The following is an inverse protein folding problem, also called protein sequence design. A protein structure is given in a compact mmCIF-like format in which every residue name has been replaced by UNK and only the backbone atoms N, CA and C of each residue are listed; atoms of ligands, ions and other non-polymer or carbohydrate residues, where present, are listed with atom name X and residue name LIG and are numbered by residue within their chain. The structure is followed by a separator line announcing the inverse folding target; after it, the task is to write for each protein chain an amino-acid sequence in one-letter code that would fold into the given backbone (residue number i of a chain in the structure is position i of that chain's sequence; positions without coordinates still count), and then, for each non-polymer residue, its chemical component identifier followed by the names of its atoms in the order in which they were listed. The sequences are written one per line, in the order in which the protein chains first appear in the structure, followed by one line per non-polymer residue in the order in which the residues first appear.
data_IF_312584938760
#
_entry.id   IF_312584938760
#
_cell.length_a   1.000
_cell.length_b   1.000
_cell.length_c   1.000
_cell.angle_alpha   90.00
_cell.angle_beta   90.00
_cell.angle_gamma   90.00
#
_symmetry.space_group_name_H-M   'P 1'
#
loop_
_entity.id
_entity.type
_entity.pdbx_description
1 polymer ?
#
# COMPACT_ATOMS: atom_id res chain seq x y z
N UNK A 1 13.58 -15.63 20.65
CA UNK A 1 13.10 -16.44 19.93
C UNK A 1 11.36 -16.53 19.40
N UNK A 2 11.23 -16.54 20.87
CA UNK A 2 9.80 -16.85 20.63
C UNK A 2 8.73 -15.86 19.84
N UNK A 3 8.87 -14.81 20.20
CA UNK A 3 8.69 -13.24 19.35
C UNK A 3 8.71 -12.84 18.35
N UNK A 4 9.87 -12.92 17.18
CA UNK A 4 9.73 -13.36 16.20
C UNK A 4 8.80 -14.64 15.21
N UNK A 5 8.86 -15.82 15.97
CA UNK A 5 8.26 -16.30 15.36
C UNK A 5 6.41 -16.17 15.66
N UNK A 6 6.06 -15.65 16.62
CA UNK A 6 4.91 -14.63 16.59
C UNK A 6 4.49 -13.68 15.39
N UNK A 7 5.31 -13.03 15.39
CA UNK A 7 5.25 -11.87 14.50
C UNK A 7 5.33 -12.55 12.93
N UNK A 8 6.25 -13.36 12.42
CA UNK A 8 5.94 -14.15 11.57
C UNK A 8 4.74 -15.32 10.87
N UNK A 9 4.38 -15.22 12.23
CA UNK A 9 2.95 -16.66 11.83
C UNK A 9 1.70 -15.09 11.82
N UNK A 10 1.93 -14.13 12.29
CA UNK A 10 0.65 -13.23 12.08
C UNK A 10 0.74 -12.90 11.05
N UNK A 11 1.94 -12.23 10.57
CA UNK A 11 1.88 -11.47 9.23
C UNK A 11 1.73 -12.70 7.87
N UNK A 12 2.02 -14.06 8.55
CA UNK A 12 1.78 -14.94 6.98
C UNK A 12 0.52 -15.44 7.05
N UNK A 13 -0.73 -15.21 8.14
CA UNK A 13 -2.02 -15.77 8.60
C UNK A 13 -2.58 -14.23 7.85
N UNK A 14 -1.99 -13.00 8.15
CA UNK A 14 -2.44 -11.92 7.31
C UNK A 14 -2.81 -12.37 5.98
N UNK A 15 -1.66 -12.36 5.51
CA UNK A 15 -1.26 -12.50 4.16
C UNK A 15 -1.83 -13.60 3.57
N UNK A 16 -2.37 -14.58 4.20
CA UNK A 16 -3.00 -15.53 3.66
C UNK A 16 -4.70 -15.31 4.02
N UNK A 17 -4.99 -14.48 4.74
CA UNK A 17 -6.37 -13.90 4.35
C UNK A 17 -6.69 -12.82 3.85
N UNK A 18 -5.11 -12.26 3.00
CA UNK A 18 -5.50 -11.38 2.08
C UNK A 18 -5.85 -11.49 0.60
N UNK A 19 -5.62 -12.87 0.17
CA UNK A 19 -6.06 -13.06 -1.09
C UNK A 19 -7.55 -13.00 -1.57
N UNK A 20 -8.43 -12.18 -1.74
CA UNK A 20 -9.48 -12.28 -2.75
C UNK A 20 -9.99 -10.75 -3.42
N UNK A 21 -9.69 -9.87 -1.53
CA UNK A 21 -10.40 -8.54 -1.92
C UNK A 21 -9.27 -7.13 -2.67
N UNK A 22 -8.34 -7.61 -2.82
CA UNK A 22 -7.41 -6.42 -2.43
C UNK A 22 -6.40 -6.08 -4.09
N UNK A 23 -6.89 -7.58 -4.78
CA UNK A 23 -6.35 -7.47 -6.16
C UNK A 23 -7.14 -6.19 -7.03
N UNK A 24 -8.47 -5.99 -6.49
CA UNK A 24 -9.12 -4.93 -7.51
C UNK A 24 -8.75 -3.70 -7.39
N UNK A 25 -8.53 -2.95 -6.67
CA UNK A 25 -8.23 -1.84 -6.44
C UNK A 25 -6.90 -1.20 -7.48
N UNK A 26 -6.31 -2.22 -7.62
CA UNK A 26 -4.96 -1.61 -8.49
C UNK A 26 -5.60 -1.94 -10.09
N UNK A 27 -6.67 -2.51 -10.38
CA UNK A 27 -6.99 -2.59 -11.29
C UNK A 27 -7.76 -1.55 -12.22
N UNK A 28 -8.19 -0.18 -10.68
CA UNK A 28 -9.14 0.94 -11.43
C UNK A 28 -7.73 1.94 -12.21
N UNK A 29 -6.41 1.47 -11.08
CA UNK A 29 -5.28 2.29 -11.49
C UNK A 29 -4.72 2.43 -13.37
N UNK A 30 -5.13 0.98 -13.35
CA UNK A 30 -4.70 0.44 -14.78
C UNK A 30 -5.34 0.97 -15.86
N UNK A 31 -6.88 0.95 -15.58
CA UNK A 31 -7.68 1.11 -16.00
C UNK A 31 -8.37 2.27 -16.99
N UNK A 32 -7.53 3.83 -16.65
CA UNK A 32 -7.46 4.68 -17.03
C UNK A 32 -8.80 5.70 -17.24
N UNK A 33 -9.78 5.41 -16.90
CA UNK A 33 -11.10 5.70 -17.50
C UNK A 33 -11.62 6.56 -16.56
N UNK A 34 -11.59 8.02 -16.45
CA UNK A 34 -12.90 8.74 -15.51
C UNK A 34 -14.30 8.66 -15.50
N UNK A 35 -15.32 8.16 -14.97
CA UNK A 35 -16.07 8.46 -14.70
C UNK A 35 -17.09 9.76 -14.69
N UNK A 36 -16.70 10.45 -15.17
CA UNK A 36 -17.25 11.63 -14.86
C UNK A 36 -17.37 12.84 -15.85
N UNK A 37 -17.68 13.53 -16.51
CA UNK A 37 -17.63 14.76 -17.07
C UNK A 37 -16.82 15.88 -16.19
N UNK A 38 -16.78 15.92 -14.89
CA UNK A 38 -16.00 16.73 -14.21
C UNK A 38 -14.55 16.61 -13.52
N UNK A 39 -13.88 14.97 -14.21
CA UNK A 39 -13.15 14.58 -13.75
C UNK A 39 -11.85 15.19 -14.53
N UNK A 40 -10.93 15.80 -13.87
CA UNK A 40 -9.41 16.56 -14.29
C UNK A 40 -8.38 15.24 -14.24
N UNK A 41 -7.96 14.72 -15.46
CA UNK A 41 -7.54 14.09 -16.13
C UNK A 41 -5.57 14.22 -15.21
N UNK A 42 -5.04 13.92 -14.46
CA UNK A 42 -3.70 14.39 -13.95
C UNK A 42 -2.87 13.03 -14.16
N UNK A 43 -1.74 12.70 -14.32
CA UNK A 43 -0.49 12.05 -14.92
C UNK A 43 -0.32 11.21 -13.53
N UNK A 44 -1.07 11.38 -12.57
CA UNK A 44 -0.96 10.41 -11.38
C UNK A 44 -2.40 9.63 -11.02
N UNK A 45 -3.65 10.51 -11.80
CA UNK A 45 -4.94 9.55 -11.78
C UNK A 45 -5.85 10.57 -12.01
N UNK A 46 -7.23 10.45 -12.06
CA UNK A 46 -8.53 11.07 -12.38
C UNK A 46 -8.57 11.83 -11.02
N UNK A 47 -8.87 13.07 -10.74
CA UNK A 47 -9.31 13.59 -9.93
C UNK A 47 -10.67 13.50 -10.21
N UNK A 48 -11.74 13.25 -9.19
CA UNK A 48 -13.29 13.07 -8.96
C UNK A 48 -13.06 14.64 -8.00
N UNK A 49 -13.72 16.00 -7.95
CA UNK A 49 -14.09 16.65 -7.14
C UNK A 49 -15.33 16.91 -6.90
N UNK A 50 -16.42 15.94 -6.97
CA UNK A 50 -17.16 15.84 -6.19
C UNK A 50 -17.15 15.37 -4.66
N UNK A 51 -17.40 16.35 -3.79
CA UNK A 51 -17.69 16.18 -2.26
C UNK A 51 -19.17 15.50 -1.93
N UNK A 52 -19.92 15.03 -2.96
CA UNK A 52 -21.27 14.21 -2.31
C UNK A 52 -20.89 12.97 -2.10
N UNK A 53 -20.46 12.22 -3.35
CA UNK A 53 -20.25 11.10 -3.31
C UNK A 53 -18.73 10.47 -2.72
N UNK A 54 -18.24 11.47 -2.15
CA UNK A 54 -16.50 10.78 -1.53
C UNK A 54 -15.66 10.17 -2.79
N UNK A 55 -15.67 10.81 -3.88
CA UNK A 55 -14.62 10.96 -5.07
C UNK A 55 -13.06 11.61 -4.31
N UNK A 56 -13.14 12.39 -3.40
CA UNK A 56 -12.16 12.98 -3.63
C UNK A 56 -11.30 12.11 -2.46
N UNK A 57 -12.21 11.59 -1.19
CA UNK A 57 -11.04 10.55 -0.69
C UNK A 57 -10.80 9.03 -1.81
N UNK A 58 -11.53 8.70 -2.53
CA UNK A 58 -10.89 7.38 -3.28
C UNK A 58 -9.41 7.93 -4.49
N UNK A 59 -10.09 8.97 -4.99
CA UNK A 59 -8.85 9.77 -5.52
C UNK A 59 -7.32 10.06 -4.75
N UNK A 60 -7.41 10.34 -3.52
CA UNK A 60 -6.59 10.54 -2.44
C UNK A 60 -5.68 9.05 -2.11
N UNK A 61 -6.53 8.63 -1.70
CA UNK A 61 -6.41 7.39 -1.85
C UNK A 61 -5.74 6.56 -2.75
N UNK A 62 -5.90 6.22 -3.70
CA UNK A 62 -5.41 5.97 -5.00
C UNK A 62 -3.93 6.68 -5.37
N UNK A 63 -3.92 8.22 -5.18
CA UNK A 63 -3.16 8.45 -5.57
C UNK A 63 -1.62 8.36 -4.35
N UNK A 64 -2.28 8.10 -2.71
CA UNK A 64 -1.09 7.23 -1.75
C UNK A 64 -0.98 6.40 -2.37
N UNK A 65 -1.54 5.45 -2.65
CA UNK A 65 -1.48 3.61 -2.92
C UNK A 65 0.17 4.13 -4.52
N UNK A 66 0.06 4.64 -5.42
CA UNK A 66 0.35 4.58 -6.53
C UNK A 66 1.95 5.29 -5.70
N UNK A 67 1.78 6.49 -5.37
CA UNK A 67 3.15 7.05 -4.98
C UNK A 67 3.69 5.80 -3.62
N UNK A 68 2.76 6.03 -2.61
CA UNK A 68 3.80 4.90 -1.67
C UNK A 68 4.42 3.84 -2.17
N UNK A 69 3.80 3.02 -3.43
CA UNK A 69 3.67 1.97 -4.13
C UNK A 69 5.04 2.02 -4.99
N UNK A 70 5.07 2.91 -5.47
CA UNK A 70 6.37 3.70 -6.42
C UNK A 70 7.77 3.94 -5.40
N UNK A 71 7.55 4.45 -4.62
CA UNK A 71 8.75 4.70 -3.42
C UNK A 71 9.19 2.86 -2.58
N UNK A 72 8.60 2.79 -2.17
CA UNK A 72 8.54 1.45 -1.57
C UNK A 72 9.24 0.23 -2.60
N UNK A 73 9.17 0.88 -4.10
CA UNK A 73 9.58 -0.17 -4.88
C UNK A 73 10.77 0.33 -5.03
N UNK A 74 11.50 1.86 -5.37
CA UNK A 74 12.95 2.16 -5.15
C UNK A 74 13.66 1.45 -3.84
N UNK A 75 12.96 2.02 -2.57
CA UNK A 75 13.98 1.32 -1.82
C UNK A 75 14.13 0.10 -1.99
N UNK A 76 13.15 -1.05 -2.02
CA UNK A 76 13.24 -2.34 -1.93
C UNK A 76 14.18 -2.78 -2.89
N UNK A 77 14.29 -1.99 -4.32
CA UNK A 77 15.84 -2.53 -5.34
C UNK A 77 17.17 -1.87 -4.95
N UNK A 78 17.01 -0.75 -4.21
CA UNK A 78 17.99 -0.27 -3.20
C UNK A 78 18.44 -0.98 -2.35
N UNK A 79 17.79 -1.58 -1.10
CA UNK A 79 18.11 -2.40 -0.05
C UNK A 79 18.58 -4.48 -0.83
N UNK A 80 17.46 -4.51 -2.19
CA UNK A 80 18.39 -5.91 -2.75
C UNK A 80 19.86 -5.52 -3.31
N UNK A 81 20.23 -4.57 -4.01
CA UNK A 81 21.51 -3.83 -4.48
C UNK A 81 22.47 -4.23 -3.64
N UNK A 82 22.06 -3.10 -2.19
CA UNK A 82 23.09 -3.81 -0.92
C UNK A 82 23.60 -5.28 -0.73
N UNK A 83 21.86 -5.76 -0.35
CA UNK A 83 22.60 -7.43 -0.18
C UNK A 83 23.31 -8.01 -1.03
N UNK A 84 23.09 -8.15 -2.16
CA UNK A 84 23.31 -9.01 -3.66
C UNK A 84 25.05 -8.33 -3.47
N UNK A 85 25.12 -7.46 -3.29
CA UNK A 85 26.76 -6.53 -4.06
C UNK A 85 27.35 -6.96 -2.35
N UNK A 86 27.07 -7.56 -1.08
CA UNK A 86 27.73 -7.33 -0.24
C UNK A 86 28.99 -8.44 -0.27
N UNK A 87 29.47 -8.99 -1.45
CA UNK A 87 30.58 -10.09 -1.30
C UNK A 87 31.02 -10.58 -0.12
N UNK A 88 29.70 -11.13 0.72
CA UNK A 88 30.37 -12.26 2.16
C UNK A 88 30.43 -11.24 3.66
N UNK A 89 30.56 -9.61 3.36
CA UNK A 89 31.15 -8.73 4.50
C UNK A 89 29.58 -8.92 5.32
N UNK A 90 29.41 -9.11 6.64
CA UNK A 90 28.23 -9.26 7.57
C UNK A 90 27.63 -8.34 7.77
N UNK A 91 28.55 -7.28 7.89
CA UNK A 91 27.57 -6.19 8.46
C UNK A 91 26.92 -5.02 7.01
N UNK A 92 27.10 -5.34 5.85
CA UNK A 92 26.54 -5.06 4.53
C UNK A 92 25.54 -6.10 4.80
N UNK A 93 25.31 -7.09 4.74
CA UNK A 93 23.48 -8.18 5.02
C UNK A 93 23.17 -7.39 5.61
N UNK A 94 23.52 -7.04 6.48
CA UNK A 94 22.90 -6.74 7.89
C UNK A 94 21.89 -5.79 7.99
N UNK A 95 22.76 -4.70 7.53
CA UNK A 95 21.98 -3.21 6.82
C UNK A 95 20.99 -3.36 5.85
N UNK A 96 21.06 -4.14 4.84
CA UNK A 96 20.48 -4.14 3.78
C UNK A 96 19.02 -4.97 4.36
N UNK A 97 19.34 -5.80 5.44
CA UNK A 97 18.34 -6.67 5.69
C UNK A 97 17.05 -5.63 6.60
N UNK A 98 18.05 -4.83 7.46
CA UNK A 98 17.13 -3.73 7.95
C UNK A 98 16.21 -3.01 6.89
N UNK A 99 17.10 -2.25 6.22
CA UNK A 99 16.14 -1.62 5.24
C UNK A 99 15.05 -1.94 3.90
N UNK A 100 15.53 -3.59 4.15
CA UNK A 100 14.26 -4.41 3.69
C UNK A 100 12.89 -4.37 4.23
N UNK A 101 13.40 -4.77 5.87
CA UNK A 101 12.00 -5.03 6.84
C UNK A 101 11.64 -3.87 7.08
N UNK A 102 12.25 -2.31 6.99
CA UNK A 102 11.64 -1.04 7.16
C UNK A 102 10.63 -0.20 6.22
N UNK A 103 11.11 -1.39 4.86
CA UNK A 103 10.07 -0.57 3.51
C UNK A 103 9.21 -1.74 3.41
N UNK A 104 8.99 -3.13 4.20
CA UNK A 104 7.67 -3.77 4.13
C UNK A 104 7.05 -3.33 5.30
N UNK A 105 7.50 -2.93 6.55
CA UNK A 105 6.81 -2.56 7.44
C UNK A 105 6.02 -0.92 7.70
N UNK A 106 6.87 -0.36 6.31
CA UNK A 106 5.67 1.02 5.93
C UNK A 106 5.00 0.22 5.35
N UNK A 107 4.66 -0.09 4.19
CA UNK A 107 3.83 -1.07 3.08
C UNK A 107 3.01 -1.34 4.09
N UNK A 108 3.00 -2.33 4.97
CA UNK A 108 1.94 -3.04 5.36
C UNK A 108 1.28 -2.36 6.18
N UNK A 109 2.21 -0.92 7.01
CA UNK A 109 1.18 0.00 7.85
C UNK A 109 0.25 0.65 6.83
N UNK A 110 0.74 0.72 5.81
CA UNK A 110 -0.66 1.65 4.83
C UNK A 110 -1.36 0.62 4.34
N UNK A 111 -1.25 -1.23 4.40
CA UNK A 111 -2.85 -1.33 3.88
C UNK A 111 -3.26 -1.57 5.49
N UNK A 112 -2.84 -1.64 6.29
CA UNK A 112 -3.48 -1.86 7.96
C UNK A 112 -4.37 -0.24 8.05
N UNK A 113 -3.77 0.93 7.70
CA UNK A 113 -4.37 2.31 7.68
C UNK A 113 -6.22 2.20 7.08
N UNK A 114 -5.79 1.76 5.57
CA UNK A 114 -6.86 1.47 5.17
C UNK A 114 -8.15 0.70 5.58
N UNK A 115 -7.55 -0.94 6.39
CA UNK A 115 -8.45 -1.62 6.89
C UNK A 115 -9.19 -0.87 8.11
N UNK A 116 -8.33 -0.05 8.90
CA UNK A 116 -9.01 0.88 9.85
C UNK A 116 -9.94 1.96 9.95
N UNK A 117 -9.60 2.52 8.29
CA UNK A 117 -10.47 3.58 7.68
C UNK A 117 -11.86 2.92 7.46
N UNK A 118 -11.99 1.81 6.81
CA UNK A 118 -13.04 1.23 5.99
C UNK A 118 -13.90 0.40 7.33
N UNK A 119 -13.25 0.12 8.52
CA UNK A 119 -13.79 0.33 9.42
C UNK A 119 -14.73 1.10 10.50
N UNK A 120 -14.06 2.27 10.61
CA UNK A 120 -14.49 3.34 11.30
C UNK A 120 -15.44 4.22 10.11
N UNK A 121 -14.84 4.79 9.46
CA UNK A 121 -15.67 5.39 8.06
C UNK A 121 -16.61 4.47 7.69
N UNK A 122 -16.93 3.24 7.04
CA UNK A 122 -17.86 2.17 6.75
C UNK A 122 -19.16 2.32 8.43
N UNK A 123 -18.47 1.55 9.11
CA UNK A 123 -19.41 1.45 10.41
C UNK A 123 -19.48 2.75 10.98
N UNK A 124 -19.59 3.68 11.47
CA UNK A 124 -19.74 4.82 12.38
C UNK A 124 -20.59 5.91 11.73
N UNK A 125 -19.78 6.20 10.91
CA UNK A 125 -20.76 7.19 10.07
C UNK A 125 -21.66 7.16 8.81
N UNK A 126 -21.74 5.87 8.91
CA UNK A 126 -23.49 5.08 8.13
C UNK A 126 -23.38 5.91 6.28
N UNK A 127 -22.33 6.00 5.69
CA UNK A 127 -22.42 6.70 4.01
C UNK A 127 -23.06 5.05 3.50
N UNK A 128 -23.32 4.73 3.37
CA UNK A 128 -23.75 3.60 2.17
C UNK A 128 -23.54 3.71 0.78
N UNK A 129 -22.93 3.41 0.03
CA UNK A 129 -22.45 3.40 -0.94
C UNK A 129 -21.08 4.26 -1.39
N UNK A 130 -19.45 4.13 -1.77
CA UNK A 130 -19.92 3.15 -3.78
C UNK A 130 -20.78 3.28 -3.97
#
# INVERSE_FOLDING_TARGET
MLMSRIITILFALAVLILPTGQALAISDALRGGCPGDADIRTAVGCISTDFETGGLINSILTLAVGVGGGIALLLMLYGTFIITTSAGIPDKLKAGKEIITSAIIGLVFIILSIVLMELIGVSILGLPGL
#
